data_IF_595313924861
#
_entry.id   IF_595313924861
#
_cell.length_a   1.000
_cell.length_b   1.000
_cell.length_c   1.000
_cell.angle_alpha   90.00
_cell.angle_beta   90.00
_cell.angle_gamma   90.00
#
_symmetry.space_group_name_H-M   'P 1'
#
loop_
_entity.id
_entity.type
_entity.pdbx_description
1 polymer ?
#
# COMPACT_ATOMS: atom_id res chain seq x y z
N UNK A 1 -24.99 -57.04 23.73
CA UNK A 1 -23.10 -57.51 23.51
C UNK A 1 -22.45 -56.19 23.66
N UNK A 2 -21.89 -56.41 25.29
CA UNK A 2 -21.02 -55.51 25.74
C UNK A 2 -19.59 -55.61 26.04
N UNK A 3 -18.52 -55.17 25.63
CA UNK A 3 -16.98 -55.65 26.65
C UNK A 3 -16.50 -54.26 27.09
N UNK A 4 -15.78 -53.99 28.40
CA UNK A 4 -15.03 -53.06 28.73
C UNK A 4 -13.40 -53.07 27.54
N UNK A 5 -12.63 -52.12 28.05
CA UNK A 5 -12.23 -52.27 29.69
C UNK A 5 -11.31 -50.93 29.36
N UNK A 6 -10.91 -50.21 31.19
CA UNK A 6 -9.81 -49.26 31.10
C UNK A 6 -8.49 -49.27 30.98
N UNK A 7 -8.45 -47.87 31.52
CA UNK A 7 -6.76 -47.31 30.95
C UNK A 7 -5.73 -48.42 32.43
N UNK A 8 -4.67 -47.82 31.77
CA UNK A 8 -3.80 -47.41 32.96
C UNK A 8 -2.08 -47.19 32.72
N UNK A 9 -1.28 -46.10 33.28
CA UNK A 9 -0.16 -45.75 33.90
C UNK A 9 1.68 -46.18 33.00
N UNK A 10 2.20 -44.95 33.27
CA UNK A 10 3.26 -44.45 33.00
C UNK A 10 4.24 -45.27 34.60
N UNK A 11 5.27 -45.74 34.29
CA UNK A 11 5.92 -45.67 35.47
C UNK A 11 7.88 -44.70 34.72
N UNK A 12 8.88 -44.36 35.48
CA UNK A 12 9.53 -43.35 35.98
C UNK A 12 10.80 -43.39 36.02
N UNK A 13 11.94 -42.74 35.11
CA UNK A 13 13.42 -42.68 35.63
C UNK A 13 14.14 -43.72 35.33
N UNK A 14 15.66 -43.78 34.97
CA UNK A 14 16.76 -43.99 35.20
C UNK A 14 17.67 -42.89 34.81
N UNK A 15 18.99 -42.55 35.72
CA UNK A 15 19.98 -41.71 35.52
C UNK A 15 21.34 -42.07 35.57
N UNK A 16 22.55 -41.18 34.69
CA UNK A 16 23.54 -41.18 34.86
C UNK A 16 24.26 -40.21 33.92
N UNK A 17 25.35 -39.71 33.96
CA UNK A 17 26.05 -38.43 35.50
C UNK A 17 26.71 -37.89 34.69
N UNK A 18 27.31 -36.85 35.29
CA UNK A 18 28.20 -36.13 35.13
C UNK A 18 29.17 -36.32 36.23
N UNK A 19 30.85 -35.99 35.46
CA UNK A 19 32.27 -35.59 36.32
C UNK A 19 32.81 -34.43 35.45
N UNK A 20 33.28 -33.53 36.03
CA UNK A 20 34.58 -32.15 36.00
C UNK A 20 35.93 -33.12 36.10
N UNK A 21 36.60 -32.25 35.44
CA UNK A 21 38.16 -32.18 35.47
C UNK A 21 38.50 -30.95 35.13
N UNK A 22 39.42 -30.05 36.59
CA UNK A 22 39.46 -28.55 35.48
C UNK A 22 41.56 -29.26 34.98
N UNK A 23 42.43 -27.93 34.37
CA UNK A 23 42.97 -27.77 34.30
C UNK A 23 43.69 -26.60 33.95
N UNK A 24 44.15 -25.52 34.75
CA UNK A 24 44.31 -24.63 34.19
C UNK A 24 46.00 -24.51 33.65
N UNK A 25 46.38 -23.46 33.04
CA UNK A 25 47.34 -22.66 32.92
C UNK A 25 47.40 -21.35 31.90
N UNK A 26 48.04 -20.08 32.31
CA UNK A 26 48.70 -18.71 31.79
C UNK A 26 49.63 -18.79 31.00
N UNK A 27 49.24 -18.25 29.96
CA UNK A 27 51.01 -17.40 29.76
C UNK A 27 50.28 -16.77 28.47
N UNK A 28 50.62 -15.05 29.46
CA UNK A 28 51.41 -13.99 28.46
C UNK A 28 51.17 -13.57 26.98
N UNK A 29 50.70 -12.27 26.76
CA UNK A 29 50.48 -11.19 25.95
C UNK A 29 52.13 -10.42 24.83
N UNK A 30 52.17 -11.01 23.86
CA UNK A 30 52.80 -9.43 22.99
C UNK A 30 53.06 -9.72 21.56
N UNK A 31 52.91 -8.78 21.26
CA UNK A 31 53.10 -8.13 19.71
C UNK A 31 53.09 -9.06 18.68
N UNK A 32 52.36 -8.69 18.07
CA UNK A 32 52.74 -8.21 16.33
C UNK A 32 51.42 -7.37 15.50
N UNK A 33 52.03 -5.99 14.96
CA UNK A 33 51.40 -5.74 14.50
C UNK A 33 52.12 -5.70 12.97
N UNK A 34 51.31 -6.43 11.82
CA UNK A 34 51.88 -6.14 10.56
C UNK A 34 50.79 -7.32 9.56
N UNK A 35 50.14 -6.62 9.00
CA UNK A 35 49.82 -6.89 7.25
C UNK A 35 48.80 -6.41 7.04
N UNK A 36 49.02 -5.23 6.18
CA UNK A 36 47.98 -4.62 5.40
C UNK A 36 48.25 -5.01 3.75
N UNK A 37 47.33 -5.92 3.33
CA UNK A 37 47.61 -6.27 1.78
C UNK A 37 46.30 -6.96 1.29
N UNK A 38 45.34 -6.62 0.59
CA UNK A 38 44.57 -7.06 -0.69
C UNK A 38 43.67 -8.22 -0.87
N UNK A 39 42.47 -7.79 -0.27
CA UNK A 39 41.90 -8.92 -1.38
C UNK A 39 41.04 -7.66 -2.23
N UNK A 40 40.85 -8.66 -3.42
CA UNK A 40 40.06 -7.83 -4.73
C UNK A 40 39.41 -7.52 -4.76
N UNK A 41 39.17 -6.27 -5.50
CA UNK A 41 38.04 -6.64 -5.41
C UNK A 41 37.22 -6.95 -7.21
N UNK A 42 36.27 -7.69 -7.09
CA UNK A 42 35.44 -8.35 -7.82
C UNK A 42 34.74 -6.95 -8.32
N UNK A 43 34.41 -6.93 -9.92
CA UNK A 43 33.71 -6.22 -10.75
C UNK A 43 32.48 -6.75 -10.43
N UNK A 44 31.44 -5.89 -9.77
CA UNK A 44 29.98 -5.88 -9.58
C UNK A 44 29.37 -4.47 -10.56
N UNK A 45 29.38 -5.33 -11.81
CA UNK A 45 28.43 -4.20 -12.37
C UNK A 45 27.64 -2.98 -12.12
N UNK A 46 27.78 -2.11 -11.71
CA UNK A 46 27.11 -1.30 -10.92
C UNK A 46 26.01 -0.67 -12.40
N UNK A 47 24.74 -1.14 -12.50
CA UNK A 47 23.79 -0.76 -13.47
C UNK A 47 23.65 0.76 -13.14
N UNK A 48 23.50 1.48 -14.18
CA UNK A 48 23.71 3.11 -13.93
C UNK A 48 22.23 3.43 -13.38
N UNK A 49 22.32 4.07 -12.15
CA UNK A 49 20.77 4.72 -11.65
C UNK A 49 21.06 5.95 -12.65
N UNK A 50 19.92 5.74 -13.87
CA UNK A 50 19.35 6.89 -14.68
C UNK A 50 18.86 8.01 -13.85
N UNK A 51 20.21 9.23 -13.69
CA UNK A 51 20.13 10.45 -13.41
C UNK A 51 18.48 10.95 -13.88
N UNK A 52 17.51 10.97 -13.97
CA UNK A 52 16.40 11.22 -14.14
C UNK A 52 17.47 12.95 -13.27
N UNK A 53 17.38 13.70 -14.66
CA UNK A 53 17.30 15.53 -14.29
C UNK A 53 16.22 16.17 -13.69
N UNK A 54 16.74 17.27 -13.10
CA UNK A 54 15.73 17.92 -12.15
C UNK A 54 15.08 18.49 -13.68
N UNK A 55 14.54 18.31 -14.79
CA UNK A 55 13.78 18.79 -15.36
C UNK A 55 12.30 18.88 -14.88
N UNK A 56 11.87 19.94 -15.05
CA UNK A 56 10.66 20.36 -15.06
C UNK A 56 9.29 19.74 -14.12
N UNK A 57 8.51 20.43 -13.30
CA UNK A 57 7.45 19.92 -12.31
C UNK A 57 6.12 20.32 -12.80
N UNK A 58 6.54 19.26 -13.89
CA UNK A 58 4.56 19.80 -14.72
C UNK A 58 3.96 18.67 -14.11
N UNK A 59 4.49 17.50 -13.83
CA UNK A 59 3.37 16.46 -13.36
C UNK A 59 3.81 15.72 -11.88
N UNK A 60 2.39 15.94 -11.45
CA UNK A 60 2.71 15.77 -10.18
C UNK A 60 2.87 13.95 -9.69
N UNK A 61 2.10 13.49 -10.72
CA UNK A 61 2.50 12.00 -11.01
C UNK A 61 2.85 11.48 -11.97
N UNK A 62 3.30 10.29 -11.48
CA UNK A 62 3.89 9.03 -13.51
C UNK A 62 3.47 7.53 -13.09
N UNK A 63 2.50 7.29 -14.18
CA UNK A 63 2.18 6.16 -14.49
C UNK A 63 3.60 5.13 -14.21
N UNK A 64 3.60 3.97 -13.95
CA UNK A 64 4.48 3.03 -14.27
C UNK A 64 3.70 1.66 -14.08
N UNK A 65 4.66 0.62 -14.91
CA UNK A 65 4.41 -0.94 -14.75
C UNK A 65 2.90 -0.58 -15.63
N UNK A 66 3.05 -0.76 -16.87
CA UNK A 66 1.67 -0.78 -17.46
C UNK A 66 1.32 -2.35 -18.28
N UNK A 67 0.18 -2.67 -18.37
CA UNK A 67 -0.24 -3.91 -18.19
C UNK A 67 -0.85 -3.87 -19.56
N UNK A 68 -0.76 -5.18 -20.50
CA UNK A 68 -1.43 -5.65 -21.61
C UNK A 68 -2.73 -5.28 -20.84
N UNK A 69 -4.05 -4.49 -21.49
CA UNK A 69 -4.92 -4.38 -21.63
C UNK A 69 -5.77 -3.82 -22.96
N UNK A 70 -7.12 -3.86 -23.35
CA UNK A 70 -7.78 -3.01 -24.34
C UNK A 70 -8.65 -2.24 -23.89
N UNK A 71 -9.17 -2.61 -22.71
CA UNK A 71 -10.50 -1.84 -22.43
C UNK A 71 -11.07 -2.29 -21.25
N UNK A 72 -12.27 -1.37 -20.53
CA UNK A 72 -12.58 -1.86 -19.43
C UNK A 72 -13.61 -3.18 -19.38
N UNK A 73 -14.48 -3.28 -19.81
CA UNK A 73 -14.89 -4.57 -20.11
C UNK A 73 -14.10 -5.77 -19.92
N UNK A 74 -13.07 -5.89 -20.75
CA UNK A 74 -11.95 -6.86 -20.90
C UNK A 74 -11.22 -7.01 -18.68
N UNK A 75 -11.18 -5.48 -18.67
CA UNK A 75 -10.88 -5.61 -17.14
C UNK A 75 -11.86 -6.04 -16.21
N UNK A 76 -12.48 -5.42 -16.06
CA UNK A 76 -13.92 -6.15 -15.31
C UNK A 76 -14.02 -7.80 -15.90
N UNK A 77 -14.35 -8.08 -16.16
CA UNK A 77 -14.86 -9.89 -16.94
C UNK A 77 -13.11 -10.57 -16.45
N UNK A 78 -11.76 -9.84 -16.50
CA UNK A 78 -10.85 -10.79 -15.98
C UNK A 78 -11.03 -10.46 -14.22
N UNK A 79 -10.98 -9.67 -13.70
CA UNK A 79 -11.27 -9.30 -12.43
C UNK A 79 -12.42 -9.45 -11.73
N UNK A 80 -13.47 -9.39 -12.11
CA UNK A 80 -14.83 -9.84 -11.62
C UNK A 80 -15.24 -11.03 -11.33
N UNK A 81 -14.52 -11.83 -12.33
CA UNK A 81 -15.08 -13.50 -12.00
C UNK A 81 -14.05 -13.87 -10.58
N UNK A 82 -13.58 -13.21 -10.35
CA UNK A 82 -12.69 -13.80 -9.38
C UNK A 82 -12.84 -13.32 -8.12
N UNK A 83 -13.18 -11.72 -7.76
CA UNK A 83 -13.37 -10.86 -6.90
C UNK A 83 -14.55 -10.12 -7.28
N UNK A 84 -15.37 -9.71 -6.44
CA UNK A 84 -17.03 -9.31 -6.96
C UNK A 84 -16.62 -7.94 -6.91
N UNK A 85 -15.58 -7.31 -5.70
CA UNK A 85 -15.92 -5.98 -6.13
C UNK A 85 -15.38 -5.03 -7.06
N UNK A 86 -14.75 -5.23 -8.36
CA UNK A 86 -14.70 -5.78 -9.85
C UNK A 86 -16.24 -5.43 -10.65
N UNK A 87 -17.55 -5.84 -9.68
CA UNK A 87 -18.48 -5.95 -10.37
C UNK A 87 -19.07 -4.31 -10.61
N UNK A 88 -19.82 -4.38 -12.24
CA UNK A 88 -20.00 -3.10 -12.86
C UNK A 88 -18.91 -2.12 -12.61
N UNK A 89 -17.85 -2.25 -12.86
CA UNK A 89 -16.58 -1.29 -13.18
C UNK A 89 -17.02 -0.48 -14.17
N UNK A 90 -16.81 -1.16 -15.44
CA UNK A 90 -17.24 -0.45 -17.07
C UNK A 90 -18.56 0.55 -16.44
N UNK A 91 -19.58 0.53 -16.20
CA UNK A 91 -20.52 1.26 -16.30
C UNK A 91 -20.90 2.25 -14.67
N UNK A 92 -19.62 2.17 -13.63
CA UNK A 92 -19.57 2.45 -12.87
C UNK A 92 -18.50 3.82 -13.17
N UNK A 93 -17.61 3.71 -13.73
CA UNK A 93 -16.25 4.09 -14.63
C UNK A 93 -17.15 5.35 -15.64
N UNK A 94 -17.91 5.06 -16.13
CA UNK A 94 -19.06 5.62 -17.41
C UNK A 94 -19.53 6.80 -16.87
N UNK A 95 -20.35 6.48 -15.22
CA UNK A 95 -21.10 7.52 -14.64
C UNK A 95 -20.37 8.06 -13.89
N UNK A 96 -18.63 8.05 -13.53
CA UNK A 96 -18.26 8.52 -12.54
C UNK A 96 -17.54 9.67 -13.74
N UNK A 97 -17.10 9.69 -14.94
CA UNK A 97 -16.18 10.58 -15.86
C UNK A 97 -17.45 11.45 -16.53
N UNK A 98 -18.43 11.14 -17.02
CA UNK A 98 -19.60 11.74 -16.96
C UNK A 98 -20.04 12.88 -15.94
N UNK A 99 -19.60 12.68 -14.69
CA UNK A 99 -20.10 13.32 -14.03
C UNK A 99 -19.20 14.34 -13.03
N UNK A 100 -17.98 14.17 -13.52
CA UNK A 100 -16.86 14.95 -13.53
C UNK A 100 -16.58 15.48 -15.17
N UNK A 101 -16.98 15.24 -16.16
CA UNK A 101 -16.89 15.75 -17.34
C UNK A 101 -18.18 15.90 -18.04
N UNK A 102 -18.90 17.15 -17.41
CA UNK A 102 -20.26 16.63 -18.05
C UNK A 102 -20.33 17.26 -19.49
N UNK A 103 -19.49 18.26 -20.16
CA UNK A 103 -18.44 18.82 -21.31
C UNK A 103 -18.10 18.05 -22.71
N UNK A 104 -18.16 16.74 -22.15
CA UNK A 104 -17.46 15.24 -23.09
C UNK A 104 -19.43 14.34 -23.26
N UNK A 105 -19.17 14.58 -24.10
CA UNK A 105 -20.58 13.69 -25.34
C UNK A 105 -20.14 12.39 -24.74
N UNK A 106 -20.41 11.70 -23.82
CA UNK A 106 -20.13 10.52 -23.67
C UNK A 106 -21.16 9.44 -23.83
N UNK A 107 -21.50 8.73 -24.88
CA UNK A 107 -22.90 7.63 -25.65
C UNK A 107 -22.42 6.62 -24.77
N UNK A 108 -23.21 5.79 -24.97
CA UNK A 108 -23.21 4.43 -24.57
C UNK A 108 -22.35 3.55 -25.63
N UNK A 109 -22.48 3.81 -27.14
CA UNK A 109 -21.41 3.24 -28.32
C UNK A 109 -20.42 4.00 -28.25
N UNK A 110 -20.29 5.49 -28.03
CA UNK A 110 -19.24 5.66 -28.05
C UNK A 110 -17.92 5.17 -27.60
N UNK A 111 -16.79 4.43 -28.52
CA UNK A 111 -15.68 4.08 -27.75
C UNK A 111 -14.73 4.37 -26.39
N UNK A 112 -15.00 5.27 -25.78
CA UNK A 112 -14.21 5.29 -24.04
C UNK A 112 -13.58 4.28 -23.69
N UNK A 113 -13.60 3.25 -24.46
CA UNK A 113 -13.57 1.59 -24.33
C UNK A 113 -12.34 1.26 -25.23
N UNK A 114 -11.74 2.07 -26.09
CA UNK A 114 -11.06 1.80 -27.43
C UNK A 114 -9.40 1.79 -26.71
N UNK A 115 -9.35 2.56 -25.75
CA UNK A 115 -8.00 1.62 -24.92
C UNK A 115 -7.56 2.64 -23.67
N UNK A 116 -7.88 1.77 -22.42
CA UNK A 116 -8.24 2.18 -21.12
C UNK A 116 -6.83 1.83 -20.68
N UNK A 117 -5.64 2.79 -20.83
CA UNK A 117 -3.89 1.50 -20.62
C UNK A 117 -4.32 1.73 -19.02
N UNK A 118 -3.65 0.51 -18.20
CA UNK A 118 -3.82 0.02 -17.00
C UNK A 118 -2.31 -0.24 -15.89
N UNK A 119 -2.09 0.48 -14.75
CA UNK A 119 -0.32 0.55 -14.39
C UNK A 119 -0.65 0.49 -13.07
N UNK A 120 0.36 -0.20 -12.75
CA UNK A 120 0.69 -1.04 -11.20
C UNK A 120 1.21 -0.23 -10.28
N UNK A 121 2.18 0.79 -10.97
CA UNK A 121 3.13 1.45 -10.24
C UNK A 121 2.39 3.13 -10.59
N UNK A 122 2.63 4.07 -9.34
CA UNK A 122 2.43 5.43 -9.59
C UNK A 122 3.83 6.18 -8.92
N UNK A 123 4.58 7.19 -9.13
CA UNK A 123 5.56 7.90 -9.03
C UNK A 123 4.90 9.22 -8.52
N UNK A 124 4.55 9.64 -7.19
CA UNK A 124 3.88 11.04 -6.41
C UNK A 124 4.67 11.80 -6.51
N UNK A 125 5.49 13.10 -6.97
CA UNK A 125 5.95 14.36 -6.62
C UNK A 125 5.52 15.38 -5.68
N UNK A 126 5.36 15.43 -4.36
CA UNK A 126 4.96 16.55 -3.36
C UNK A 126 6.00 17.16 -2.65
N UNK A 127 5.91 18.29 -2.49
CA UNK A 127 6.49 19.15 -1.82
C UNK A 127 5.88 18.94 -0.26
N UNK A 128 7.16 18.12 0.48
CA UNK A 128 6.95 18.13 1.89
C UNK A 128 6.98 19.45 3.00
N UNK A 129 6.62 19.10 3.82
CA UNK A 129 5.94 20.63 4.67
C UNK A 129 6.47 20.36 5.95
N UNK A 130 7.44 19.59 6.20
CA UNK A 130 8.15 19.33 7.14
C UNK A 130 9.40 20.31 7.02
N UNK A 131 9.82 20.58 5.62
CA UNK A 131 11.47 20.90 5.57
C UNK A 131 11.34 21.46 4.15
N UNK A 132 10.03 21.71 3.51
CA UNK A 132 9.83 22.50 2.05
C UNK A 132 10.14 21.79 1.40
N UNK A 133 10.85 20.55 1.01
CA UNK A 133 12.27 19.98 0.05
C UNK A 133 10.55 19.12 -0.51
N UNK A 134 11.29 18.92 -1.83
CA UNK A 134 10.27 17.99 -2.82
C UNK A 134 10.90 16.23 -2.35
N UNK A 135 9.69 16.06 -2.54
CA UNK A 135 10.16 14.53 -1.82
C UNK A 135 8.57 13.37 -3.05
N UNK A 136 9.44 12.05 -2.95
CA UNK A 136 8.62 11.12 -3.93
C UNK A 136 8.34 9.98 -3.46
N UNK A 137 7.10 9.47 -3.19
CA UNK A 137 6.49 8.16 -2.60
C UNK A 137 6.26 7.77 -4.31
N UNK A 138 6.50 6.07 -4.17
CA UNK A 138 6.31 5.07 -5.37
C UNK A 138 5.85 4.26 -4.46
N UNK A 139 4.63 4.65 -4.84
CA UNK A 139 3.08 3.44 -4.88
C UNK A 139 2.67 2.36 -5.49
N UNK A 140 2.30 0.84 -5.19
CA UNK A 140 1.79 0.06 -5.69
C UNK A 140 0.55 -0.53 -5.73
N UNK A 141 -0.40 -1.34 -6.69
CA UNK A 141 -1.12 -2.01 -6.93
C UNK A 141 -1.01 -3.12 -7.66
N UNK A 142 -0.24 -3.69 -7.50
CA UNK A 142 -0.22 -5.21 -8.01
C UNK A 142 -1.04 -6.46 -7.07
N UNK A 143 -1.82 -6.93 -8.35
CA UNK A 143 -2.55 -8.22 -7.63
C UNK A 143 -1.80 -9.43 -7.64
N UNK A 144 -0.10 -9.82 -8.22
CA UNK A 144 0.18 -10.44 -7.85
C UNK A 144 1.70 -9.61 -7.48
N UNK A 145 2.61 -9.98 -6.49
CA UNK A 145 3.62 -9.37 -6.04
C UNK A 145 4.37 -10.84 -5.43
N UNK A 146 6.03 -10.80 -6.31
CA UNK A 146 6.67 -12.01 -5.95
C UNK A 146 6.09 -13.21 -5.71
N UNK A 147 4.61 -13.52 -6.48
CA UNK A 147 4.01 -14.87 -6.16
C UNK A 147 3.82 -15.06 -4.88
N UNK A 148 3.78 -14.13 -4.14
CA UNK A 148 3.49 -14.12 -2.18
C UNK A 148 2.18 -13.41 -1.93
N UNK A 149 1.29 -13.21 -2.89
CA UNK A 149 0.04 -12.20 -2.89
C UNK A 149 -0.04 -11.08 -3.31
N UNK A 150 -1.33 -10.26 -3.51
CA UNK A 150 -1.36 -8.83 -3.70
C UNK A 150 -0.73 -7.44 -2.71
N UNK A 151 0.26 -6.77 -3.10
CA UNK A 151 0.35 -5.65 -2.83
C UNK A 151 -0.63 -4.46 -3.37
N UNK A 152 -0.96 -3.95 -2.34
CA UNK A 152 -2.19 -2.72 -2.58
C UNK A 152 -1.50 -1.86 -1.36
N UNK A 153 -0.09 -0.48 -2.02
CA UNK A 153 -0.43 0.65 -1.37
C UNK A 153 -1.23 1.73 -0.73
N UNK A 154 -1.31 2.53 0.25
CA UNK A 154 -2.30 3.18 0.45
C UNK A 154 -1.96 4.86 -0.24
N UNK A 155 -3.09 5.97 -0.24
CA UNK A 155 -3.00 7.08 -0.52
C UNK A 155 -3.86 7.73 0.24
N UNK A 156 -3.11 9.22 0.32
CA UNK A 156 -3.55 10.59 1.21
C UNK A 156 -4.49 11.04 0.08
N UNK A 157 -5.81 11.81 0.20
CA UNK A 157 -5.93 12.81 -0.74
C UNK A 157 -7.10 13.95 -0.14
N UNK A 158 -6.72 14.99 -0.93
CA UNK A 158 -7.63 15.80 -1.24
C UNK A 158 -9.70 15.28 -1.06
N UNK A 159 -10.24 16.08 -0.34
CA UNK A 159 -11.95 15.75 0.06
C UNK A 159 -12.50 16.26 0.24
N UNK A 160 -13.80 16.92 -0.30
CA UNK A 160 -14.38 17.94 0.44
C UNK A 160 -14.92 17.71 2.20
N UNK A 161 -14.92 16.56 2.54
CA UNK A 161 -15.24 16.06 3.77
C UNK A 161 -14.34 16.34 4.86
N UNK A 162 -14.77 16.64 5.75
CA UNK A 162 -13.79 17.50 6.82
C UNK A 162 -12.92 16.13 7.48
N UNK A 163 -11.72 15.91 7.96
CA UNK A 163 -11.10 15.11 8.66
C UNK A 163 -9.82 14.73 7.05
N UNK A 164 -9.25 13.46 7.84
CA UNK A 164 -8.14 12.64 7.20
C UNK A 164 -9.31 11.72 5.85
N UNK A 165 -8.95 11.80 4.25
CA UNK A 165 -9.31 11.14 3.67
C UNK A 165 -8.38 10.49 3.31
N UNK A 166 -8.25 9.01 2.87
CA UNK A 166 -7.69 7.92 2.66
C UNK A 166 -7.73 6.68 1.91
N UNK A 167 -7.02 6.38 1.00
CA UNK A 167 -7.50 4.95 0.30
C UNK A 167 -7.09 3.81 0.11
N UNK A 168 -6.95 2.92 -0.02
CA UNK A 168 -6.16 1.31 -0.79
C UNK A 168 -6.26 1.54 -2.19
N UNK A 169 -4.95 1.51 -2.85
CA UNK A 169 -4.79 1.40 -4.06
C UNK A 169 -5.04 0.13 -4.82
N UNK A 170 -6.05 -0.13 -5.71
CA UNK A 170 -6.49 -1.12 -6.28
C UNK A 170 -6.36 -1.39 -7.52
N UNK A 171 -6.09 -0.05 -8.56
CA UNK A 171 -5.74 0.03 -9.96
C UNK A 171 -5.38 1.48 -10.42
N UNK A 172 -4.53 1.39 -11.10
CA UNK A 172 -4.48 2.57 -11.95
C UNK A 172 -4.71 2.75 -13.31
N UNK A 173 -6.05 3.66 -13.79
CA UNK A 173 -5.88 3.95 -15.29
C UNK A 173 -6.00 5.26 -15.56
N UNK A 174 -5.53 4.87 -17.19
CA UNK A 174 -5.26 6.43 -17.66
C UNK A 174 -6.57 6.06 -18.65
N UNK A 175 -7.50 7.02 -18.88
CA UNK A 175 -8.42 7.24 -20.00
C UNK A 175 -8.35 8.28 -21.21
N UNK A 176 -8.53 7.63 -22.87
CA UNK A 176 -9.28 8.52 -23.69
C UNK A 176 -10.12 8.79 -23.71
N UNK A 177 -10.74 10.02 -23.56
CA UNK A 177 -11.72 10.45 -23.63
C UNK A 177 -12.04 10.91 -25.28
N UNK A 178 -13.17 11.37 -25.56
CA UNK A 178 -13.95 11.27 -27.41
C UNK A 178 -13.41 12.89 -27.36
N UNK A 179 -13.01 13.51 -26.90
CA UNK A 179 -12.33 15.20 -27.27
C UNK A 179 -10.80 15.26 -27.45
N UNK A 180 -10.03 13.63 -26.87
CA UNK A 180 -8.51 13.45 -27.20
C UNK A 180 -8.11 13.78 -25.28
N UNK A 181 -8.69 14.44 -24.63
CA UNK A 181 -8.63 14.56 -23.48
C UNK A 181 -8.04 13.39 -23.12
N UNK A 182 -7.28 13.38 -22.06
CA UNK A 182 -6.64 12.15 -21.35
C UNK A 182 -6.41 12.70 -19.81
N UNK A 183 -7.21 11.33 -19.10
CA UNK A 183 -7.49 11.53 -17.79
C UNK A 183 -7.00 10.51 -17.18
N UNK A 184 -5.90 10.15 -16.08
CA UNK A 184 -5.54 9.60 -15.33
C UNK A 184 -6.37 9.25 -13.95
N UNK A 185 -6.29 8.20 -13.47
CA UNK A 185 -7.35 7.85 -12.55
C UNK A 185 -6.66 7.38 -11.50
N UNK A 186 -7.36 7.09 -10.52
CA UNK A 186 -7.08 5.58 -9.52
C UNK A 186 -8.33 5.11 -9.27
N UNK A 187 -8.63 3.88 -9.03
CA UNK A 187 -9.58 3.24 -8.46
C UNK A 187 -9.20 2.44 -7.26
N UNK A 188 -9.73 2.96 -6.35
CA UNK A 188 -9.50 2.82 -5.10
C UNK A 188 -10.48 2.14 -3.95
N UNK A 189 -10.33 1.90 -2.23
CA UNK A 189 -11.02 1.31 -1.85
C UNK A 189 -11.31 2.53 -0.77
N UNK A 190 -12.18 3.15 -0.33
CA UNK A 190 -11.94 4.21 0.62
C UNK A 190 -11.70 3.94 2.28
N UNK A 191 -11.45 4.87 2.70
CA UNK A 191 -11.17 4.42 4.33
C UNK A 191 -11.82 5.19 4.67
N UNK A 192 -13.07 4.73 5.48
CA UNK A 192 -14.05 5.63 6.10
C UNK A 192 -13.52 5.29 7.69
N UNK A 193 -13.36 7.21 8.28
CA UNK A 193 -13.36 6.75 9.75
C UNK A 193 -14.44 6.34 10.76
N UNK A 194 -14.74 5.20 11.24
CA UNK A 194 -14.99 4.83 12.00
C UNK A 194 -15.41 4.98 14.05
N UNK A 195 -16.74 4.81 13.98
CA UNK A 195 -16.55 5.21 15.93
C UNK A 195 -16.29 3.84 16.69
N UNK A 196 -16.21 2.85 16.14
CA UNK A 196 -15.55 2.21 17.27
C UNK A 196 -14.05 2.30 17.62
N UNK A 197 -13.74 1.62 18.90
CA UNK A 197 -12.36 1.95 19.72
C UNK A 197 -11.57 0.45 19.72
N UNK A 198 -11.13 0.03 19.39
CA UNK A 198 -9.90 -0.95 20.04
C UNK A 198 -9.80 -0.56 21.76
N UNK A 199 -9.08 -1.76 22.18
CA UNK A 199 -8.77 -1.52 23.44
C UNK A 199 -7.37 -1.02 23.64
N UNK A 200 -6.89 -0.78 22.62
CA UNK A 200 -5.04 -0.18 22.36
C UNK A 200 -5.55 0.86 21.76
N UNK A 201 -6.78 1.82 21.54
CA UNK A 201 -6.90 3.32 21.21
C UNK A 201 -6.29 4.09 22.29
N UNK A 202 -5.37 5.03 21.37
CA UNK A 202 -4.93 6.41 22.28
C UNK A 202 -5.03 7.57 21.86
N UNK A 203 -4.92 8.15 22.18
CA UNK A 203 -5.47 9.83 22.10
C UNK A 203 -4.82 10.65 20.30
N UNK A 204 -5.50 11.01 19.67
CA UNK A 204 -5.61 11.28 18.04
C UNK A 204 -5.72 9.80 17.49
N UNK A 205 -5.91 9.21 18.20
CA UNK A 205 -5.87 8.04 16.89
C UNK A 205 -7.69 7.60 15.82
N UNK A 206 -7.27 7.85 15.23
CA UNK A 206 -8.37 7.54 14.47
C UNK A 206 -8.54 6.61 13.55
N UNK A 207 -9.61 5.61 13.76
CA UNK A 207 -9.33 4.21 13.32
C UNK A 207 -10.65 4.25 12.01
N UNK A 208 -9.97 3.92 10.68
CA UNK A 208 -10.70 3.48 9.53
C UNK A 208 -11.24 2.23 9.46
N UNK A 209 -12.32 2.13 8.98
CA UNK A 209 -12.97 0.83 8.39
C UNK A 209 -12.87 0.81 6.47
N UNK A 210 -12.36 -0.14 6.13
CA UNK A 210 -11.88 -0.11 4.36
C UNK A 210 -13.71 -0.71 3.88
N UNK A 211 -14.00 0.11 3.16
CA UNK A 211 -15.35 -0.08 2.41
C UNK A 211 -15.13 -1.14 1.39
N UNK A 212 -16.43 -2.04 0.97
CA UNK A 212 -16.41 -3.25 -0.05
C UNK A 212 -16.01 -2.73 -1.10
N UNK A 213 -16.83 -1.59 -1.38
CA UNK A 213 -17.39 -1.20 -2.89
C UNK A 213 -15.75 -0.10 -3.72
N UNK A 214 -15.16 -0.63 -5.01
CA UNK A 214 -14.55 0.04 -5.13
C UNK A 214 -14.65 1.22 -5.84
N UNK A 215 -14.17 2.71 -5.82
CA UNK A 215 -14.68 3.96 -6.35
C UNK A 215 -13.34 4.62 -6.97
N UNK A 216 -13.54 5.63 -7.58
CA UNK A 216 -12.62 6.61 -8.57
C UNK A 216 -12.10 7.39 -8.30
N UNK A 217 -10.99 7.70 -7.99
CA UNK A 217 -10.72 9.27 -8.13
C UNK A 217 -9.81 9.94 -8.80
N UNK A 218 -9.41 11.13 -9.24
CA UNK A 218 -8.75 11.98 -10.13
C UNK A 218 -7.26 11.93 -9.43
N UNK A 219 -6.16 11.74 -10.14
CA UNK A 219 -4.95 11.58 -9.81
C UNK A 219 -4.29 13.05 -9.04
N UNK A 220 -5.17 13.71 -9.57
CA UNK A 220 -5.27 15.55 -9.03
C UNK A 220 -5.37 15.72 -7.98
N UNK A 221 -6.34 14.97 -7.43
CA UNK A 221 -6.59 15.05 -5.89
C UNK A 221 -5.43 13.92 -4.83
N UNK A 222 -4.82 13.45 -5.81
CA UNK A 222 -3.89 12.35 -4.73
C UNK A 222 -2.54 13.15 -4.32
N UNK A 223 -2.47 12.89 -3.01
CA UNK A 223 -1.48 14.39 -2.38
C UNK A 223 0.02 13.39 -2.45
N UNK A 224 -0.32 12.19 -1.82
CA UNK A 224 0.88 11.47 -1.20
C UNK A 224 0.60 9.91 -0.93
N UNK A 225 1.28 9.22 -0.81
CA UNK A 225 1.17 7.82 -0.29
C UNK A 225 1.03 8.02 1.46
N UNK A 226 0.25 7.02 2.16
CA UNK A 226 -0.19 6.70 3.33
C UNK A 226 0.02 5.12 3.65
N UNK A 227 0.51 5.39 4.70
CA UNK A 227 1.08 3.66 5.81
C UNK A 227 -0.25 3.78 6.45
N UNK A 228 -0.92 2.54 6.68
CA UNK A 228 -1.82 2.09 7.24
C UNK A 228 -1.97 0.88 7.89
N UNK A 229 -1.27 0.39 9.09
CA UNK A 229 -1.22 -0.71 10.09
C UNK A 229 -2.93 -1.18 10.15
N UNK A 230 -2.43 -2.33 10.27
CA UNK A 230 -4.18 -3.63 10.51
C UNK A 230 -4.51 -3.15 11.93
N UNK A 231 -5.75 -3.10 12.26
CA UNK A 231 -6.25 -2.49 13.70
C UNK A 231 -6.95 -4.40 13.82
N UNK A 232 -7.75 -4.67 15.07
CA UNK A 232 -7.99 -6.14 14.74
C UNK A 232 -9.27 -5.49 15.85
N UNK A 233 -10.09 -5.54 14.18
CA UNK A 233 -11.84 -5.64 14.80
C UNK A 233 -12.48 -5.97 15.50
N UNK A 234 -13.62 -5.72 15.67
CA UNK A 234 -15.02 -6.13 16.81
C UNK A 234 -14.98 -7.81 15.80
N UNK A 235 -14.84 -8.71 17.06
CA UNK A 235 -15.18 -10.45 16.38
C UNK A 235 -15.83 -10.76 15.58
N UNK A 236 -17.25 -10.06 15.17
CA UNK A 236 -18.48 -9.99 14.87
C UNK A 236 -18.53 -9.30 13.47
N UNK A 237 -17.04 -8.75 13.01
CA UNK A 237 -17.03 -8.43 11.92
C UNK A 237 -16.15 -8.54 10.75
N UNK A 238 -16.57 -9.01 9.87
CA UNK A 238 -15.86 -9.07 8.44
C UNK A 238 -14.96 -7.97 7.68
N UNK A 239 -14.97 -7.07 8.00
CA UNK A 239 -14.60 -5.54 7.71
C UNK A 239 -13.14 -5.60 8.55
N UNK A 240 -12.24 -4.45 7.23
CA UNK A 240 -11.15 -4.59 7.55
C UNK A 240 -11.23 -3.38 8.31
N UNK A 241 -9.95 -3.11 9.74
CA UNK A 241 -9.98 -2.01 10.13
C UNK A 241 -8.10 -1.76 10.21
N UNK A 242 -8.40 -0.24 9.80
CA UNK A 242 -6.67 0.01 9.97
C UNK A 242 -6.81 1.34 10.99
N UNK A 243 -5.33 1.75 11.28
CA UNK A 243 -4.68 2.70 11.79
C UNK A 243 -4.08 3.02 10.72
N UNK A 244 -4.44 4.57 10.52
CA UNK A 244 -3.14 5.89 9.54
C UNK A 244 -2.09 5.92 10.70
N UNK A 245 -0.91 5.82 9.99
CA UNK A 245 0.30 5.73 10.76
C UNK A 245 1.35 7.17 10.09
N UNK A 246 1.24 8.14 10.76
CA UNK A 246 1.39 9.29 10.62
C UNK A 246 2.85 9.82 11.36
N UNK A 247 3.65 8.95 12.27
CA UNK A 247 4.67 9.13 12.86
C UNK A 247 6.03 8.59 11.72
N UNK A 248 5.73 7.84 10.58
CA UNK A 248 6.58 7.41 9.70
C UNK A 248 7.49 8.39 8.96
N UNK A 249 6.26 9.37 8.50
CA UNK A 249 7.28 10.18 7.88
C UNK A 249 6.69 11.91 8.18
N UNK A 250 7.42 12.86 8.71
CA UNK A 250 7.49 13.88 9.45
C UNK A 250 6.10 15.50 8.88
N UNK A 251 6.38 14.37 7.51
CA UNK A 251 5.44 15.46 6.88
C UNK A 251 3.72 14.79 6.99
N UNK A 252 3.66 13.78 7.49
CA UNK A 252 1.96 13.06 7.23
C UNK A 252 1.40 13.62 8.13
N UNK A 253 1.94 13.42 9.84
CA UNK A 253 1.59 14.52 10.94
C UNK A 253 1.20 15.71 10.25
N UNK A 254 1.51 16.80 10.07
CA UNK A 254 1.66 17.70 9.32
C UNK A 254 0.42 17.81 8.77
N UNK A 255 0.24 16.87 7.62
CA UNK A 255 -0.97 16.71 6.59
C UNK A 255 -2.32 16.46 7.69
N UNK A 256 -1.98 15.47 8.42
CA UNK A 256 -3.33 15.01 9.41
C UNK A 256 -3.64 16.04 10.19
N UNK A 257 -2.97 16.57 10.88
CA UNK A 257 -3.25 17.77 11.64
C UNK A 257 -4.15 18.77 10.98
N UNK A 258 -3.44 19.53 10.01
CA UNK A 258 -4.25 20.30 9.09
C UNK A 258 -5.37 19.54 8.49
N UNK A 259 -5.62 18.15 8.01
CA UNK A 259 -7.12 17.78 7.71
C UNK A 259 -7.67 17.64 8.68
N UNK A 260 -7.46 17.46 10.15
CA UNK A 260 -8.67 17.57 11.31
C UNK A 260 -9.02 18.84 11.83
N UNK A 261 -8.44 19.88 11.14
CA UNK A 261 -8.41 20.96 11.66
C UNK A 261 -10.15 21.88 12.60
N UNK A 262 -10.31 22.05 14.05
CA UNK A 262 -10.73 22.03 15.28
C UNK A 262 -11.32 21.03 15.69
N UNK A 263 -9.92 19.92 16.60
CA UNK A 263 -10.10 19.49 17.74
C UNK A 263 -9.30 19.87 19.04
N UNK A 264 -8.60 20.84 18.70
CA UNK A 264 -7.84 21.61 20.04
C UNK A 264 -7.70 22.89 19.78
N UNK A 265 -9.09 23.40 20.75
CA UNK A 265 -8.96 24.54 21.62
C UNK A 265 -9.43 23.84 23.19
#
# INVERSE_FOLDING_TARGET
MARQISATRKPRRASQTAELSDASSDTDATNQEADVAQFKQGSARRVPKSRISPANVENQWIFGSPLQYSDSRSYEDLHGGNNPIYRALDPRLREFLHSQFPDEYLTYEDTIMASIEIFQCVYIAYQSKDDWTNAEDILRCNSNWYNSGPRYDCVLFNSDQPGVACARLRSLVRCQLPSGRVVDLAVVQNMKPNKWRPKTSWDGCVVFEEEVDLTFLLMDFVIRGALLAHAQGPSNSRRNFHYLVDVVDGDMFLRVLNAIGHVCN
#
